data_IF_041301657476
#
_entry.id   IF_041301657476
#
_cell.length_a   1.000
_cell.length_b   1.000
_cell.length_c   1.000
_cell.angle_alpha   90.00
_cell.angle_beta   90.00
_cell.angle_gamma   90.00
#
_symmetry.space_group_name_H-M   'P 1'
#
loop_
_entity.id
_entity.type
_entity.pdbx_description
1 polymer ?
#
# COMPACT_ATOMS: atom_id res chain seq x y z
N UNK A 1 15.54 4.38 -6.99
CA UNK A 1 14.05 5.85 -7.16
C UNK A 1 14.66 6.72 -5.32
N UNK A 2 13.67 7.82 -5.30
CA UNK A 2 13.79 8.10 -3.97
C UNK A 2 12.64 8.79 -4.10
N UNK A 3 11.95 9.14 -2.84
CA UNK A 3 10.47 9.46 -2.24
C UNK A 3 10.40 10.46 -1.60
N UNK A 4 9.21 11.19 -1.76
CA UNK A 4 8.99 12.21 -1.05
C UNK A 4 7.58 12.05 -0.54
N UNK A 5 7.39 12.40 1.29
CA UNK A 5 6.48 12.50 1.69
C UNK A 5 5.62 13.77 2.24
N UNK A 6 3.91 14.25 1.85
CA UNK A 6 3.92 15.64 2.08
C UNK A 6 2.47 15.51 2.88
N UNK A 7 2.14 15.83 4.14
CA UNK A 7 1.25 16.29 4.41
C UNK A 7 0.24 17.59 4.00
N UNK A 8 -0.63 17.39 3.48
CA UNK A 8 -1.44 18.63 3.23
C UNK A 8 -2.95 18.94 3.84
N UNK A 9 -3.34 20.17 3.33
CA UNK A 9 -4.56 20.48 3.98
C UNK A 9 -5.50 19.44 4.20
N UNK A 10 -5.91 18.64 3.05
CA UNK A 10 -6.92 17.54 2.74
C UNK A 10 -6.41 16.46 2.45
N UNK A 11 -5.16 15.94 2.55
CA UNK A 11 -4.69 15.06 1.87
C UNK A 11 -3.20 14.72 2.13
N UNK A 12 -3.03 13.34 2.35
CA UNK A 12 -1.09 13.02 2.17
C UNK A 12 -0.71 12.74 0.71
N UNK A 13 0.56 12.92 0.41
CA UNK A 13 1.09 12.61 -1.15
C UNK A 13 2.27 12.13 -0.26
N UNK A 14 2.46 10.91 -1.63
CA UNK A 14 3.84 10.40 -1.63
C UNK A 14 4.11 10.44 -3.27
N UNK A 15 5.69 10.58 -3.51
CA UNK A 15 5.88 11.25 -4.83
C UNK A 15 6.97 10.30 -4.75
N UNK A 16 7.19 9.90 -6.09
CA UNK A 16 8.17 8.17 -6.52
C UNK A 16 8.80 9.86 -7.34
N UNK A 17 10.47 9.72 -7.35
CA UNK A 17 11.11 10.61 -8.11
C UNK A 17 11.86 9.36 -8.93
N UNK A 18 12.07 9.20 -10.19
CA UNK A 18 12.66 7.93 -11.04
C UNK A 18 14.36 8.95 -10.71
N UNK A 19 15.12 7.67 -10.45
CA UNK A 19 16.29 8.42 -11.25
C UNK A 19 16.93 7.96 -12.34
N UNK A 20 16.40 7.48 -13.13
CA UNK A 20 16.21 7.25 -14.78
C UNK A 20 15.33 6.62 -15.18
N UNK A 21 15.38 6.53 -16.70
CA UNK A 21 14.24 6.36 -17.32
C UNK A 21 13.69 4.53 -17.29
N UNK A 22 14.83 3.62 -16.62
CA UNK A 22 13.62 2.54 -16.38
C UNK A 22 12.90 2.45 -15.51
N UNK A 23 12.83 3.13 -14.32
CA UNK A 23 12.77 3.08 -13.37
C UNK A 23 10.56 3.87 -13.50
N UNK A 24 10.76 4.17 -14.91
CA UNK A 24 9.36 4.74 -15.54
C UNK A 24 8.66 3.54 -15.98
N UNK A 25 9.29 2.29 -16.11
CA UNK A 25 9.10 1.13 -16.61
C UNK A 25 8.75 0.34 -15.68
N UNK A 26 7.82 -0.79 -15.34
CA UNK A 26 7.96 -1.64 -14.68
C UNK A 26 8.59 -2.76 -14.49
N UNK A 27 8.98 -3.34 -13.93
CA UNK A 27 9.80 -5.13 -14.30
C UNK A 27 8.95 -5.68 -15.31
N UNK A 28 9.41 -6.07 -16.06
CA UNK A 28 8.75 -6.20 -17.46
C UNK A 28 7.61 -7.45 -16.63
N UNK A 29 6.58 -7.45 -16.86
CA UNK A 29 5.43 -8.62 -16.27
C UNK A 29 5.62 -9.85 -17.67
N UNK A 30 6.04 -10.94 -17.67
CA UNK A 30 6.19 -11.32 -18.59
C UNK A 30 4.60 -12.19 -18.58
N UNK A 31 4.04 -12.20 -19.70
CA UNK A 31 2.39 -12.59 -19.62
C UNK A 31 1.60 -11.80 -20.63
N UNK A 32 0.52 -12.32 -20.82
CA UNK A 32 -0.52 -11.39 -21.53
C UNK A 32 -1.00 -9.67 -20.80
N UNK A 33 0.05 -9.18 -20.23
CA UNK A 33 -0.23 -7.87 -19.23
C UNK A 33 0.84 -7.24 -20.21
N UNK A 34 0.92 -6.47 -20.94
CA UNK A 34 1.53 -5.25 -21.55
C UNK A 34 2.59 -4.57 -20.36
N UNK A 35 3.97 -4.25 -20.96
CA UNK A 35 4.78 -3.35 -19.85
C UNK A 35 4.02 -2.58 -19.68
N UNK A 36 4.58 -2.86 -17.89
CA UNK A 36 3.32 -1.95 -16.91
C UNK A 36 4.44 0.10 -17.18
N UNK A 37 4.14 0.84 -17.13
CA UNK A 37 4.39 2.10 -17.01
C UNK A 37 4.11 3.06 -15.84
N UNK A 38 4.94 3.33 -15.12
CA UNK A 38 4.45 4.63 -14.37
C UNK A 38 3.71 6.29 -15.29
N UNK A 39 2.19 6.09 -14.58
CA UNK A 39 1.64 7.10 -15.25
C UNK A 39 1.31 8.49 -14.21
N UNK A 40 1.15 8.45 -13.33
CA UNK A 40 1.64 9.04 -12.09
C UNK A 40 2.29 9.16 -11.13
N UNK A 41 2.90 9.65 -10.73
CA UNK A 41 4.45 9.68 -10.07
C UNK A 41 4.37 10.15 -8.92
N UNK A 42 3.22 10.41 -8.36
CA UNK A 42 2.48 10.77 -6.89
C UNK A 42 1.19 10.18 -6.35
N UNK A 43 1.32 9.36 -5.50
CA UNK A 43 -0.16 8.69 -4.64
C UNK A 43 -0.75 9.87 -3.86
N UNK A 44 -1.30 10.27 -4.13
CA UNK A 44 -2.23 10.80 -3.30
C UNK A 44 -3.77 9.68 -2.47
N UNK A 45 -3.84 10.12 -1.77
CA UNK A 45 -4.77 10.03 -0.37
C UNK A 45 -5.21 10.68 0.42
N UNK A 46 -6.55 10.86 0.51
CA UNK A 46 -7.38 11.55 1.04
C UNK A 46 -7.93 11.43 2.31
N UNK A 47 -6.11 11.42 2.91
CA UNK A 47 -6.72 11.21 4.68
C UNK A 47 -5.53 11.76 5.13
N UNK A 48 -5.81 12.27 6.32
CA UNK A 48 -4.45 13.08 7.04
C UNK A 48 -4.71 11.94 8.92
N UNK A 49 -3.39 11.91 9.16
CA UNK A 49 -3.14 10.90 9.90
C UNK A 49 -3.67 12.04 11.20
N UNK A 50 -4.50 11.79 12.26
CA UNK A 50 -3.81 12.86 13.76
C UNK A 50 -2.84 11.98 14.44
N UNK A 51 -2.20 11.20 14.03
CA UNK A 51 -0.68 10.98 14.84
C UNK A 51 0.21 10.53 13.41
N UNK A 52 1.40 11.00 14.59
CA UNK A 52 2.80 10.99 13.18
C UNK A 52 2.95 9.52 13.15
N UNK A 53 3.16 9.23 11.50
CA UNK A 53 3.03 8.18 10.94
C UNK A 53 4.38 7.77 11.29
N UNK A 54 4.75 6.83 11.75
CA UNK A 54 6.25 5.40 12.05
C UNK A 54 7.21 5.84 10.60
N UNK A 55 8.39 6.30 10.79
CA UNK A 55 8.51 5.98 9.22
C UNK A 55 8.89 4.50 8.24
N UNK A 56 9.09 3.35 9.33
CA UNK A 56 8.47 2.24 8.34
C UNK A 56 7.66 2.28 8.12
N UNK A 57 6.09 2.35 8.26
CA UNK A 57 4.87 2.43 7.44
C UNK A 57 4.81 3.66 6.75
N UNK A 58 5.50 4.55 6.67
CA UNK A 58 5.94 5.67 5.04
C UNK A 58 6.23 5.23 4.55
N UNK A 59 7.18 4.29 4.71
CA UNK A 59 8.39 3.46 3.58
C UNK A 59 7.37 2.31 2.89
N UNK A 60 6.61 1.90 4.14
CA UNK A 60 5.98 0.21 3.47
C UNK A 60 4.11 0.82 2.55
N UNK A 61 3.95 2.18 2.77
CA UNK A 61 3.25 2.98 1.79
C UNK A 61 3.74 2.95 0.45
N UNK A 62 4.87 3.56 0.21
CA UNK A 62 5.85 4.11 -0.64
C UNK A 62 6.43 2.62 -1.45
N UNK A 63 6.60 1.92 -0.95
CA UNK A 63 7.06 0.48 -0.89
C UNK A 63 5.54 -0.20 -2.02
N UNK A 64 4.77 -0.40 -1.07
CA UNK A 64 3.35 -0.73 -1.79
C UNK A 64 2.99 -0.02 -2.99
N UNK A 65 2.82 0.72 -3.02
CA UNK A 65 2.21 1.22 -3.96
C UNK A 65 3.61 1.75 -5.84
N UNK A 66 4.69 1.61 -5.23
CA UNK A 66 5.74 1.99 -6.23
C UNK A 66 6.41 0.63 -6.41
N UNK A 67 6.50 -0.32 -6.09
CA UNK A 67 7.01 -1.67 -5.99
C UNK A 67 7.63 -2.07 -7.32
N UNK A 68 6.81 -2.15 -8.41
CA UNK A 68 7.07 -2.53 -9.62
C UNK A 68 8.25 -1.78 -10.25
N UNK A 69 8.29 -0.59 -9.99
CA UNK A 69 9.05 0.81 -10.69
C UNK A 69 10.53 0.74 -9.71
N UNK A 70 10.71 0.22 -8.86
CA UNK A 70 12.13 0.17 -7.85
C UNK A 70 12.53 -1.16 -8.55
N UNK A 71 14.05 -0.75 -8.83
CA UNK A 71 14.70 -1.24 -9.99
C UNK A 71 16.01 -2.12 -9.08
N UNK A 72 16.45 -1.23 -8.35
CA UNK A 72 17.55 -1.41 -7.88
C UNK A 72 17.65 -0.98 -6.16
N UNK A 73 17.74 0.25 -5.88
CA UNK A 73 17.72 0.96 -4.59
C UNK A 73 16.59 2.23 -4.33
N UNK A 74 16.42 2.43 -3.11
CA UNK A 74 15.32 2.93 -2.97
C UNK A 74 15.48 4.17 -1.69
N UNK A 75 15.63 5.15 -1.69
CA UNK A 75 15.69 6.02 -0.62
C UNK A 75 14.38 6.88 -0.07
N UNK A 76 14.28 6.31 0.96
CA UNK A 76 13.08 6.74 2.06
C UNK A 76 12.96 7.81 2.43
N UNK A 77 11.74 8.59 2.22
CA UNK A 77 11.60 10.50 3.04
C UNK A 77 11.93 10.49 4.33
N UNK A 78 11.90 9.47 5.42
CA UNK A 78 13.00 9.52 6.43
C UNK A 78 13.78 8.07 6.35
N UNK A 79 14.62 8.23 7.45
CA UNK A 79 15.39 6.93 7.85
C UNK A 79 14.39 5.98 8.25
N UNK A 80 14.47 4.81 7.65
CA UNK A 80 14.10 3.34 8.35
C UNK A 80 14.41 2.89 9.41
N UNK A 81 14.06 1.75 10.00
CA UNK A 81 14.62 1.25 11.01
C UNK A 81 15.15 -0.07 10.19
N UNK A 82 16.43 -0.77 10.84
CA UNK A 82 17.24 -1.68 10.52
C UNK A 82 16.51 -3.11 10.23
N UNK A 83 15.32 -3.23 10.97
CA UNK A 83 14.45 -5.01 10.68
C UNK A 83 13.33 -4.44 9.67
N UNK A 84 13.26 -3.52 9.39
CA UNK A 84 12.17 -2.68 8.06
C UNK A 84 13.13 -3.20 7.10
N UNK A 85 14.37 -2.71 6.73
CA UNK A 85 15.01 -2.69 5.81
C UNK A 85 15.50 -4.39 5.64
N UNK A 86 15.50 -4.89 7.00
CA UNK A 86 16.34 -6.29 6.32
C UNK A 86 15.07 -7.07 6.24
N UNK A 87 13.56 -7.18 6.31
CA UNK A 87 12.41 -7.57 6.28
C UNK A 87 12.52 -7.44 4.71
N UNK A 88 12.58 -6.73 4.11
CA UNK A 88 12.47 -6.33 2.85
C UNK A 88 12.86 -7.17 2.45
N UNK A 89 14.50 -7.32 1.83
CA UNK A 89 15.31 -8.44 1.29
C UNK A 89 15.31 -10.18 1.90
N UNK A 90 14.10 -10.14 3.14
CA UNK A 90 14.21 -11.69 3.21
C UNK A 90 13.00 -11.99 3.07
N UNK A 91 11.97 -10.95 3.03
CA UNK A 91 10.45 -11.85 2.58
C UNK A 91 9.52 -11.40 1.64
N UNK A 92 9.91 -10.32 1.23
CA UNK A 92 8.81 -9.66 0.67
C UNK A 92 9.19 -10.13 -1.11
N UNK A 93 10.64 -10.40 -1.04
CA UNK A 93 11.52 -10.40 -2.60
C UNK A 93 11.30 -11.84 -2.90
N UNK A 94 11.90 -12.91 -2.11
CA UNK A 94 12.17 -14.37 -2.51
C UNK A 94 10.82 -14.71 -3.04
N UNK A 95 9.56 -14.33 -2.82
CA UNK A 95 8.55 -14.88 -2.61
C UNK A 95 7.64 -14.54 -3.98
N UNK A 96 7.50 -13.54 -4.16
CA UNK A 96 7.74 -12.58 -5.56
C UNK A 96 8.45 -13.28 -7.06
N UNK A 97 9.80 -13.47 -6.70
CA UNK A 97 10.34 -13.86 -7.86
C UNK A 97 10.30 -15.51 -7.86
N UNK A 98 9.06 -16.11 -7.55
CA UNK A 98 8.50 -17.42 -6.95
C UNK A 98 7.33 -17.69 -8.32
N UNK A 99 6.88 -16.70 -8.22
CA UNK A 99 5.57 -16.33 -9.00
C UNK A 99 6.07 -16.47 -10.26
N UNK A 100 5.78 -17.62 -11.15
CA UNK A 100 5.99 -17.54 -12.81
C UNK A 100 5.02 -16.92 -13.46
N UNK A 101 5.74 -15.97 -13.94
CA UNK A 101 4.67 -15.09 -15.11
C UNK A 101 4.51 -13.84 -14.72
N UNK A 102 5.06 -13.24 -13.35
CA UNK A 102 3.93 -11.82 -13.00
C UNK A 102 4.91 -11.39 -12.95
N UNK A 103 5.92 -11.34 -12.61
CA UNK A 103 7.22 -10.45 -12.35
C UNK A 103 8.43 -11.34 -12.09
N UNK A 104 9.55 -10.30 -12.47
CA UNK A 104 10.71 -10.80 -11.96
C UNK A 104 11.97 -9.50 -11.67
N UNK A 105 11.61 -9.17 -10.30
CA UNK A 105 12.69 -8.62 -9.68
C UNK A 105 14.25 -9.35 -9.60
N UNK A 106 14.90 -9.47 -10.41
CA UNK A 106 16.14 -9.89 -10.63
C UNK A 106 17.32 -9.29 -9.99
N UNK A 107 17.10 -8.45 -8.93
CA UNK A 107 17.72 -7.83 -7.27
C UNK A 107 16.90 -7.33 -6.56
N UNK A 108 17.52 -7.88 -5.38
CA UNK A 108 16.71 -6.94 -4.27
C UNK A 108 16.90 -5.77 -3.65
N UNK A 109 15.74 -5.06 -3.64
CA UNK A 109 15.17 -4.03 -3.15
C UNK A 109 16.08 -3.36 -2.00
N UNK A 110 17.16 -2.64 -2.03
CA UNK A 110 17.80 -2.37 -1.30
C UNK A 110 17.23 -0.87 -0.49
N UNK A 111 17.38 -0.60 0.40
CA UNK A 111 16.77 1.01 1.03
C UNK A 111 18.23 1.33 1.78
N UNK A 112 18.39 2.54 1.15
CA UNK A 112 19.65 3.63 1.11
C UNK A 112 19.82 4.08 2.50
N UNK A 113 18.58 4.96 2.70
CA UNK A 113 18.58 5.71 4.76
C UNK A 113 18.53 4.88 5.58
N UNK A 114 19.10 3.94 6.47
CA UNK A 114 19.02 2.89 7.49
C UNK A 114 19.27 4.08 8.78
N UNK A 115 18.15 3.84 9.68
CA UNK A 115 18.97 4.46 10.66
C UNK A 115 18.72 3.01 11.68
N UNK A 116 20.06 2.69 12.75
CA UNK A 116 19.90 1.55 13.32
C UNK A 116 19.79 1.78 14.64
N UNK A 117 19.24 2.93 15.23
CA UNK A 117 18.87 3.39 16.18
C UNK A 117 17.52 3.45 16.43
N UNK A 118 16.59 3.67 15.14
CA UNK A 118 15.17 3.83 15.27
C UNK A 118 15.41 2.61 15.77
N UNK A 119 13.84 2.48 16.62
CA UNK A 119 12.99 1.35 16.82
C UNK A 119 12.27 0.81 15.90
N UNK A 120 12.12 -0.39 15.27
CA UNK A 120 11.00 -0.48 14.76
C UNK A 120 9.53 -0.50 15.14
N UNK A 121 8.93 -0.26 14.37
CA UNK A 121 7.32 -0.49 14.07
C UNK A 121 6.85 -1.70 14.64
N UNK A 122 6.48 -1.77 15.80
CA UNK A 122 5.82 -3.00 16.61
C UNK A 122 4.65 -2.91 15.99
N UNK A 123 3.87 -2.28 15.91
CA UNK A 123 2.15 -2.40 15.41
C UNK A 123 1.61 -1.96 16.71
N UNK A 124 0.33 -1.80 16.33
CA UNK A 124 -0.89 -1.44 17.44
C UNK A 124 -1.18 -2.98 18.49
N UNK A 125 -2.61 -2.60 18.35
CA UNK A 125 -3.33 -3.68 19.15
C UNK A 125 -4.73 -4.58 18.17
N UNK A 126 -4.84 -3.70 17.43
CA UNK A 126 -5.99 -3.94 16.44
C UNK A 126 -5.97 -4.94 15.38
N UNK A 127 -7.00 -4.94 15.13
CA UNK A 127 -7.11 -5.87 13.82
C UNK A 127 -8.02 -5.32 12.77
N UNK A 128 -7.87 -4.85 11.95
CA UNK A 128 -8.83 -4.54 10.50
C UNK A 128 -8.99 -5.34 9.63
N UNK A 129 -9.92 -5.56 8.92
CA UNK A 129 -10.14 -6.01 7.50
C UNK A 129 -10.01 -5.08 6.45
N UNK A 130 -9.10 -5.34 5.20
CA UNK A 130 -8.85 -4.73 4.32
C UNK A 130 -10.34 -5.11 3.32
N UNK A 131 -11.33 -4.29 3.06
CA UNK A 131 -12.26 -4.77 2.30
C UNK A 131 -12.20 -4.14 0.95
N UNK A 132 -12.37 -5.30 0.01
CA UNK A 132 -12.22 -4.79 -1.36
C UNK A 132 -14.02 -4.86 -1.96
N UNK A 133 -15.23 -5.10 -0.93
CA UNK A 133 -16.43 -5.14 -1.37
C UNK A 133 -17.15 -6.73 -2.21
N UNK A 134 -16.03 -7.34 -2.12
CA UNK A 134 -16.04 -8.70 -3.09
C UNK A 134 -16.53 -9.92 -1.99
N UNK A 135 -16.75 -10.85 -2.69
CA UNK A 135 -17.60 -11.68 -1.87
C UNK A 135 -16.49 -12.66 -0.72
N UNK A 136 -15.39 -12.45 -0.42
CA UNK A 136 -14.31 -12.94 0.09
C UNK A 136 -14.02 -12.00 0.97
N UNK A 137 -14.08 -10.84 1.19
CA UNK A 137 -13.66 -9.62 2.28
C UNK A 137 -15.12 -9.59 2.56
N UNK A 138 -16.76 -9.91 2.29
CA UNK A 138 -17.57 -9.98 3.27
C UNK A 138 -17.61 -11.50 3.74
N UNK A 139 -17.38 -12.58 3.52
CA UNK A 139 -17.22 -13.64 4.36
C UNK A 139 -15.94 -13.35 5.38
N UNK A 140 -15.03 -12.72 5.50
CA UNK A 140 -14.33 -12.40 6.74
C UNK A 140 -15.54 -11.45 7.51
N UNK A 141 -15.67 -9.86 6.94
CA UNK A 141 -16.17 -9.54 7.38
C UNK A 141 -17.98 -9.92 8.49
N UNK A 142 -18.68 -10.68 7.77
CA UNK A 142 -19.52 -11.58 8.32
C UNK A 142 -18.77 -12.93 9.73
N UNK A 143 -17.52 -13.11 9.65
CA UNK A 143 -16.67 -13.83 10.55
C UNK A 143 -16.28 -13.21 11.95
N UNK A 144 -15.95 -11.88 11.51
CA UNK A 144 -15.26 -11.45 12.72
C UNK A 144 -16.25 -9.72 12.40
N UNK A 145 -17.17 -9.78 13.19
CA UNK A 145 -18.34 -8.45 13.01
C UNK A 145 -17.94 -7.29 14.00
N UNK A 146 -16.82 -7.83 14.64
CA UNK A 146 -16.40 -6.79 15.38
C UNK A 146 -15.06 -5.58 14.70
N UNK A 147 -14.46 -6.30 13.86
CA UNK A 147 -13.54 -5.63 13.42
C UNK A 147 -13.91 -4.52 12.42
N UNK A 148 -12.72 -3.37 12.57
CA UNK A 148 -13.39 -2.08 11.40
C UNK A 148 -13.09 -3.00 10.01
N UNK A 149 -13.80 -2.29 8.59
CA UNK A 149 -13.84 -2.45 7.69
C UNK A 149 -12.99 -1.41 7.46
N UNK A 150 -11.78 -1.09 6.21
CA UNK A 150 -11.11 -0.09 5.38
C UNK A 150 -11.40 -0.22 4.21
N UNK A 151 -11.89 0.43 3.41
CA UNK A 151 -12.11 0.08 2.19
C UNK A 151 -11.53 1.45 1.44
N UNK A 152 -10.91 1.18 0.34
CA UNK A 152 -10.36 2.32 -0.86
C UNK A 152 -11.20 2.49 -1.59
N UNK A 153 -10.93 3.91 -1.94
CA UNK A 153 -11.74 3.99 -3.39
C UNK A 153 -11.61 5.29 -4.25
N UNK A 154 -11.59 5.18 -5.62
CA UNK A 154 -11.32 6.34 -6.32
C UNK A 154 -11.60 7.82 -5.95
N UNK A 155 -10.42 8.64 -6.08
CA UNK A 155 -10.81 10.33 -6.00
C UNK A 155 -11.83 10.57 -6.67
N UNK A 156 -12.54 11.12 -6.09
CA UNK A 156 -14.05 11.51 -6.53
C UNK A 156 -15.33 10.97 -7.05
N UNK A 157 -14.77 9.75 -6.13
CA UNK A 157 -16.00 8.54 -6.57
C UNK A 157 -16.98 8.82 -5.67
N UNK A 158 -18.15 9.20 -6.09
CA UNK A 158 -19.08 9.55 -5.58
C UNK A 158 -20.42 8.34 -4.95
N UNK A 159 -19.43 7.33 -5.51
CA UNK A 159 -20.40 5.99 -5.37
C UNK A 159 -20.45 5.54 -3.89
N UNK A 160 -21.76 5.50 -3.30
CA UNK A 160 -21.34 4.96 -1.66
C UNK A 160 -21.97 3.10 -1.46
N UNK A 161 -22.17 2.84 -2.78
CA UNK A 161 -23.04 1.17 -2.90
C UNK A 161 -22.56 0.39 -1.59
N UNK A 162 -20.95 0.97 -1.70
CA UNK A 162 -19.81 -0.29 -0.82
C UNK A 162 -20.79 0.29 1.02
N UNK A 163 -20.55 1.22 1.11
CA UNK A 163 -21.03 2.28 2.45
C UNK A 163 -22.51 1.53 2.84
N UNK A 164 -23.23 1.65 2.04
CA UNK A 164 -24.93 1.50 1.87
C UNK A 164 -24.91 -0.17 2.14
N UNK A 165 -24.35 -1.12 1.88
CA UNK A 165 -24.39 -2.44 1.74
C UNK A 165 -23.89 -2.59 2.88
N UNK A 166 -22.35 -2.12 3.59
CA UNK A 166 -22.26 -2.64 5.16
C UNK A 166 -23.00 -2.09 5.83
N UNK A 167 -23.60 -0.75 5.51
CA UNK A 167 -24.69 0.04 6.67
C UNK A 167 -25.80 -1.24 7.27
N UNK A 168 -26.14 -1.31 6.08
CA UNK A 168 -27.60 -2.30 5.34
C UNK A 168 -27.13 -4.07 5.71
N UNK A 169 -26.06 -4.48 5.84
CA UNK A 169 -25.89 -5.79 6.43
C UNK A 169 -25.35 -6.37 6.99
N UNK A 170 -23.84 -5.70 7.40
CA UNK A 170 -22.87 -5.99 8.39
C UNK A 170 -22.83 -5.32 9.58
N UNK A 171 -22.87 -5.51 10.26
CA UNK A 171 -22.42 -5.32 11.68
C UNK A 171 -20.64 -4.10 12.20
N UNK A 172 -20.54 -3.89 10.99
CA UNK A 172 -18.91 -3.95 11.21
C UNK A 172 -18.80 -2.60 10.75
N UNK A 173 -17.80 -1.92 11.62
CA UNK A 173 -17.06 -0.21 11.42
C UNK A 173 -16.86 -0.35 9.75
N UNK A 174 -17.57 0.59 8.83
CA UNK A 174 -16.79 1.08 8.40
C UNK A 174 -15.88 2.19 7.72
N UNK A 175 -14.73 2.55 7.12
CA UNK A 175 -13.69 3.40 6.84
C UNK A 175 -13.49 3.29 5.76
N UNK A 176 -13.87 4.33 4.52
CA UNK A 176 -13.66 4.89 3.27
C UNK A 176 -12.75 5.86 2.81
N UNK A 177 -11.31 5.64 2.86
CA UNK A 177 -10.60 6.25 1.95
C UNK A 177 -10.45 6.63 0.45
N UNK A 178 -10.62 7.48 -0.13
CA UNK A 178 -10.27 7.78 -1.46
C UNK A 178 -8.57 7.74 -1.70
N UNK A 179 -8.38 7.83 -2.72
CA UNK A 179 -7.22 7.91 -3.31
C UNK A 179 -7.02 7.46 -4.98
N UNK A 180 -5.91 7.90 -5.21
CA UNK A 180 -5.73 7.68 -7.29
C UNK A 180 -4.78 6.68 -7.62
N UNK A 181 -4.71 5.53 -6.51
CA UNK A 181 -3.45 4.41 -6.62
C UNK A 181 -3.91 3.78 -7.70
N UNK A 182 -5.19 3.55 -8.28
CA UNK A 182 -5.30 2.71 -9.47
C UNK A 182 -4.93 3.38 -10.38
N UNK A 183 -4.68 4.85 -10.86
CA UNK A 183 -4.10 5.91 -11.81
C UNK A 183 -2.53 6.06 -11.97
N UNK A 184 -1.46 5.17 -10.72
CA UNK A 184 -0.48 5.36 -10.76
C UNK A 184 0.48 4.77 -11.64
N UNK A 185 -0.47 3.35 -12.46
CA UNK A 185 0.36 2.61 -13.48
C UNK A 185 -0.53 2.29 -14.21
N UNK A 186 -0.12 2.06 -15.90
CA UNK A 186 -0.43 1.98 -17.18
C UNK A 186 -0.39 0.27 -17.47
N UNK A 187 -0.97 -0.65 -17.52
CA UNK A 187 -2.25 -0.53 -17.46
C UNK A 187 -3.06 -0.09 -16.40
N UNK A 188 -4.30 0.39 -16.54
CA UNK A 188 -5.30 0.72 -14.86
C UNK A 188 -5.41 -0.72 -14.55
N UNK A 189 -5.32 -0.57 -13.20
CA UNK A 189 -5.51 -1.28 -12.01
C UNK A 189 -4.65 -2.64 -11.79
N UNK A 190 -3.58 -2.30 -12.62
CA UNK A 190 -2.03 -3.42 -12.29
C UNK A 190 -2.05 -2.72 -11.05
N UNK A 191 -1.93 -2.23 -10.08
CA UNK A 191 -1.51 -1.87 -8.82
C UNK A 191 -3.01 -1.78 -7.79
N UNK A 192 -4.35 -2.92 -8.00
CA UNK A 192 -5.48 -3.09 -7.59
C UNK A 192 -5.30 -4.12 -6.34
N UNK A 193 -4.01 -4.96 -5.99
CA UNK A 193 -4.29 -6.14 -5.15
C UNK A 193 -3.14 -4.63 -3.75
N UNK A 194 -2.59 -3.82 -4.25
CA UNK A 194 -1.45 -2.92 -3.55
C UNK A 194 -2.70 -1.93 -2.56
N UNK A 195 -3.99 -1.46 -3.46
CA UNK A 195 -4.78 -0.63 -2.90
C UNK A 195 -4.91 -0.85 -1.64
N UNK A 196 -5.77 -2.18 -1.77
CA UNK A 196 -6.24 -3.24 -0.20
C UNK A 196 -5.22 -2.48 1.12
N UNK A 197 -4.04 -2.98 0.55
CA UNK A 197 -2.81 -2.42 2.17
C UNK A 197 -2.56 -1.07 2.00
N UNK A 198 -2.85 -0.53 1.34
CA UNK A 198 -2.42 1.37 1.40
C UNK A 198 -3.00 2.18 2.41
N UNK A 199 -4.65 2.12 2.35
CA UNK A 199 -4.97 2.91 3.05
C UNK A 199 -5.50 1.81 4.66
N UNK A 200 -5.17 0.94 5.33
CA UNK A 200 -4.88 0.48 6.54
C UNK A 200 -3.10 0.71 6.83
N UNK A 201 -2.58 0.82 6.13
CA UNK A 201 -1.80 1.63 6.40
C UNK A 201 -1.39 2.96 6.88
N UNK A 202 -2.44 3.61 5.95
CA UNK A 202 -2.14 5.12 6.58
C UNK A 202 -2.74 5.46 7.79
N UNK A 203 -3.90 4.60 8.05
CA UNK A 203 -4.69 4.51 9.61
C UNK A 203 -3.89 3.80 10.60
N UNK A 204 -2.84 3.17 10.50
CA UNK A 204 -2.08 2.14 11.58
C UNK A 204 -2.19 3.17 12.77
N UNK A 205 -1.78 3.89 12.62
CA UNK A 205 -1.50 4.89 13.72
C UNK A 205 -2.82 5.80 14.44
N UNK A 206 -3.81 5.83 13.91
CA UNK A 206 -5.09 6.23 14.43
C UNK A 206 -6.00 5.10 14.54
N UNK A 207 -6.07 3.94 14.30
CA UNK A 207 -6.77 2.80 14.58
C UNK A 207 -5.66 1.87 15.48
N UNK A 208 -4.76 2.42 15.88
CA UNK A 208 -3.64 1.13 16.80
C UNK A 208 -3.82 -0.22 15.80
N UNK A 209 -3.76 -0.36 14.22
CA UNK A 209 -3.99 -1.61 13.43
C UNK A 209 -2.59 -2.40 14.09
N UNK A 210 -2.48 -3.49 14.56
CA UNK A 210 -1.24 -4.18 14.19
C UNK A 210 -1.02 -5.15 13.14
N UNK A 211 -2.77 -6.21 12.80
CA UNK A 211 -2.84 -6.41 11.92
C UNK A 211 -4.17 -6.20 10.96
N UNK A 212 -3.25 -6.93 9.45
CA UNK A 212 -4.73 -6.17 8.35
C UNK A 212 -4.78 -7.78 7.78
N UNK A 213 -6.22 -8.07 7.53
CA UNK A 213 -6.83 -9.22 6.83
C UNK A 213 -6.85 -8.63 5.95
N UNK A 214 -7.46 -9.49 4.52
CA UNK A 214 -7.69 -9.50 3.06
C UNK A 214 -8.12 -11.15 2.97
N UNK A 215 -9.35 -10.78 2.45
CA UNK A 215 -9.97 -11.97 1.80
C UNK A 215 -9.51 -12.09 0.67
N UNK A 216 -8.50 -12.55 0.10
CA UNK A 216 -7.25 -13.21 -1.08
C UNK A 216 -7.56 -14.62 -0.79
N UNK A 217 -8.20 -15.92 -1.73
CA UNK A 217 -7.86 -16.77 -1.90
C UNK A 217 -7.27 -17.75 -2.91
#
# INVERSE_FOLDING_TARGET
MKFVYEECVDYTSFTAIPENDKERHGLRAQGPYAPISLKDDTLIVKYISKNILHPDIVAAICITAFYPFIHSSATMPFPVSKRFADGLQMDILPQHGKIEGVYRATEPITIDNIDINLEPYTGGSNTVIAYGGGMDSTAIACLFPDYDLIHSTDIDNKDNTVREFVEDNLENKIHIIESNCKYLATPKGFTTFTNIYITPLIMCADLDIRNIMCGAI
#
